data_IF_614729382390
#
_entry.id   IF_614729382390
#
_cell.length_a   1.000
_cell.length_b   1.000
_cell.length_c   1.000
_cell.angle_alpha   90.00
_cell.angle_beta   90.00
_cell.angle_gamma   90.00
#
_symmetry.space_group_name_H-M   'P 1'
#
loop_
_entity.id
_entity.type
_entity.pdbx_description
1 polymer ?
#
# COMPACT_ATOMS: atom_id res chain seq x y z
N UNK A 1 43.45 4.34 -55.72
CA UNK A 1 42.35 4.81 -54.17
C UNK A 1 41.75 2.86 -53.86
N UNK A 2 42.71 2.72 -52.87
CA UNK A 2 42.52 1.73 -51.82
C UNK A 2 42.14 1.84 -50.43
N UNK A 3 40.70 2.19 -49.84
CA UNK A 3 41.36 2.58 -48.39
C UNK A 3 40.54 1.04 -47.46
N UNK A 4 41.65 1.28 -46.54
CA UNK A 4 41.63 -0.09 -45.69
C UNK A 4 40.86 0.96 -44.78
N UNK A 5 39.81 -0.16 -44.26
CA UNK A 5 39.20 0.67 -42.86
C UNK A 5 39.42 -0.81 -41.99
N UNK A 6 39.87 0.20 -40.62
CA UNK A 6 40.00 -0.53 -39.52
C UNK A 6 38.72 -0.40 -38.91
N UNK A 7 38.08 -1.86 -38.69
CA UNK A 7 37.03 -2.58 -37.87
C UNK A 7 37.92 -2.71 -36.98
N UNK A 8 37.75 -1.59 -35.89
CA UNK A 8 38.13 -2.52 -34.37
C UNK A 8 36.67 -3.32 -33.66
N UNK A 9 36.84 -4.35 -33.45
CA UNK A 9 35.58 -5.18 -32.84
C UNK A 9 35.65 -4.58 -31.54
N UNK A 10 34.73 -3.85 -30.99
CA UNK A 10 34.09 -3.49 -29.72
C UNK A 10 33.84 -4.78 -29.00
N UNK A 11 34.27 -5.22 -28.34
CA UNK A 11 33.97 -6.15 -27.77
C UNK A 11 32.85 -6.07 -26.65
N UNK A 12 31.28 -6.04 -27.20
CA UNK A 12 30.55 -6.29 -26.56
C UNK A 12 30.52 -6.70 -24.88
N UNK A 13 30.66 -6.32 -23.70
CA UNK A 13 30.82 -6.75 -22.49
C UNK A 13 28.89 -7.23 -22.54
N UNK A 14 28.95 -8.26 -22.52
CA UNK A 14 27.66 -8.85 -22.45
C UNK A 14 27.47 -8.73 -20.44
N UNK A 15 26.29 -7.74 -20.56
CA UNK A 15 26.15 -7.52 -18.90
C UNK A 15 25.19 -8.44 -18.82
N UNK A 16 25.91 -9.34 -17.69
CA UNK A 16 25.16 -10.41 -17.03
C UNK A 16 23.38 -9.67 -17.17
N UNK A 17 22.80 -10.88 -17.24
CA UNK A 17 21.36 -10.58 -17.02
C UNK A 17 20.86 -10.11 -15.60
N UNK A 18 20.37 -9.03 -15.00
CA UNK A 18 20.01 -9.29 -13.82
C UNK A 18 19.17 -9.26 -13.65
N UNK A 19 19.67 -10.85 -12.27
CA UNK A 19 18.49 -11.65 -11.75
C UNK A 19 17.32 -10.61 -11.19
N UNK A 20 15.97 -10.81 -11.50
CA UNK A 20 14.80 -9.73 -10.73
C UNK A 20 14.89 -10.21 -9.39
N UNK A 21 15.46 -9.68 -8.33
CA UNK A 21 15.73 -9.56 -6.90
C UNK A 21 14.04 -9.86 -6.39
N UNK A 22 14.01 -10.81 -6.14
CA UNK A 22 12.94 -11.75 -5.73
C UNK A 22 12.95 -11.52 -4.21
N UNK A 23 12.70 -10.32 -3.83
CA UNK A 23 12.37 -9.88 -2.57
C UNK A 23 10.84 -9.66 -2.66
N UNK A 24 10.01 -10.09 -2.37
CA UNK A 24 9.01 -10.03 -2.33
C UNK A 24 8.14 -9.25 -1.12
N UNK A 25 6.94 -7.91 -1.25
CA UNK A 25 6.80 -7.45 0.08
C UNK A 25 6.10 -8.66 0.75
N UNK A 26 5.68 -8.34 2.16
CA UNK A 26 5.20 -8.79 3.02
C UNK A 26 3.90 -8.13 3.28
N UNK A 27 3.27 -7.32 2.04
CA UNK A 27 2.18 -6.68 2.48
C UNK A 27 0.59 -6.98 1.85
N UNK A 28 -0.53 -7.11 2.06
CA UNK A 28 -2.19 -6.81 1.47
C UNK A 28 -2.33 -4.90 1.50
N UNK A 29 -2.73 -5.37 0.25
CA UNK A 29 -3.54 -3.90 -0.28
C UNK A 29 -5.28 -4.52 -0.18
N UNK A 30 -5.52 -4.07 0.76
CA UNK A 30 -7.44 -4.16 0.75
C UNK A 30 -8.08 -3.00 0.25
N UNK A 31 -8.95 -3.66 -0.72
CA UNK A 31 -9.94 -2.47 -0.81
C UNK A 31 -11.28 -2.07 0.16
N UNK A 32 -11.49 -1.21 0.71
CA UNK A 32 -12.42 -0.93 1.65
C UNK A 32 -13.51 -0.19 0.66
N UNK A 33 -14.41 -1.85 -0.07
CA UNK A 33 -15.33 -1.66 -0.65
C UNK A 33 -16.53 -1.51 0.50
N UNK A 34 -16.42 -1.58 1.56
CA UNK A 34 -17.47 -2.01 2.54
C UNK A 34 -17.29 -0.91 3.22
N UNK A 35 -17.01 0.43 2.98
CA UNK A 35 -17.33 1.78 3.46
C UNK A 35 -18.78 2.25 3.17
N UNK A 36 -19.70 1.50 2.66
CA UNK A 36 -21.01 1.62 2.64
C UNK A 36 -21.77 1.37 3.31
N UNK A 37 -21.35 1.19 4.88
CA UNK A 37 -22.03 1.05 6.22
C UNK A 37 -21.28 0.90 7.38
N UNK A 38 -21.27 2.20 8.10
CA UNK A 38 -20.38 3.04 8.70
C UNK A 38 -20.53 2.11 9.80
N UNK A 39 -22.08 1.45 10.60
CA UNK A 39 -22.71 0.57 11.20
C UNK A 39 -22.01 -0.70 11.70
N UNK A 40 -21.86 -1.09 10.82
CA UNK A 40 -20.95 -2.37 10.49
C UNK A 40 -19.73 -2.58 11.01
N UNK A 41 -18.91 -1.61 11.05
CA UNK A 41 -17.57 -0.86 11.72
C UNK A 41 -17.57 -1.37 12.96
N UNK A 42 -18.54 -0.33 13.63
CA UNK A 42 -18.76 0.35 15.30
C UNK A 42 -19.19 -0.90 15.96
N UNK A 43 -19.66 -1.86 15.04
CA UNK A 43 -20.54 -3.22 16.20
C UNK A 43 -19.67 -4.26 15.68
N UNK A 44 -17.91 -4.26 15.12
CA UNK A 44 -17.40 -5.27 15.19
C UNK A 44 -15.90 -5.03 15.75
N UNK A 45 -15.26 -6.26 16.23
CA UNK A 45 -14.11 -6.10 16.78
C UNK A 45 -12.62 -6.10 15.31
N UNK A 46 -13.31 -7.17 14.81
CA UNK A 46 -12.58 -7.57 13.15
C UNK A 46 -13.73 -7.45 12.32
N UNK A 47 -13.27 -6.91 10.76
CA UNK A 47 -14.08 -6.82 9.44
C UNK A 47 -13.39 -7.55 8.68
N UNK A 48 -14.14 -8.82 8.20
CA UNK A 48 -13.49 -9.00 7.02
C UNK A 48 -13.62 -7.92 5.43
N UNK A 49 -12.48 -7.82 5.24
CA UNK A 49 -12.32 -7.05 4.04
C UNK A 49 -11.46 -7.99 2.61
N UNK A 50 -11.53 -7.36 1.77
CA UNK A 50 -11.31 -7.88 0.45
C UNK A 50 -9.40 -7.41 -0.09
N UNK A 51 -9.35 -8.96 -0.57
CA UNK A 51 -7.45 -8.61 -1.04
C UNK A 51 -6.98 -7.93 -2.17
N UNK A 52 -6.98 -6.65 -2.41
CA UNK A 52 -6.48 -6.53 -4.08
C UNK A 52 -5.38 -6.52 -4.70
N UNK A 53 -4.21 -6.69 -3.57
CA UNK A 53 -2.46 -6.95 -3.42
C UNK A 53 -2.46 -7.83 -2.97
N UNK A 54 -1.34 -8.68 -3.16
CA UNK A 54 -0.92 -9.58 -2.00
C UNK A 54 0.61 -9.49 -2.38
N UNK A 55 1.65 -9.09 -1.53
CA UNK A 55 3.10 -9.03 -1.51
C UNK A 55 3.46 -8.34 -2.98
N UNK A 56 2.66 -7.23 -3.45
CA UNK A 56 2.77 -6.79 -4.47
C UNK A 56 2.39 -7.29 -5.83
N UNK A 57 1.48 -8.32 -5.95
CA UNK A 57 1.04 -8.79 -6.94
C UNK A 57 -0.48 -8.23 -6.62
N UNK A 58 -1.15 -7.92 -8.41
CA UNK A 58 -2.82 -7.45 -7.94
C UNK A 58 -3.33 -9.24 -7.69
N UNK A 59 -4.51 -9.51 -7.06
CA UNK A 59 -5.57 -10.46 -7.30
C UNK A 59 -6.26 -10.12 -8.29
N UNK A 60 -7.32 -10.86 -9.12
CA UNK A 60 -8.38 -10.79 -9.08
C UNK A 60 -9.68 -9.92 -8.54
N UNK A 61 -10.39 -9.54 -9.56
CA UNK A 61 -11.64 -8.39 -9.10
C UNK A 61 -12.30 -9.00 -8.00
N UNK A 62 -12.61 -10.47 -8.09
CA UNK A 62 -14.02 -10.57 -7.26
C UNK A 62 -13.43 -12.23 -6.83
N UNK A 63 -12.80 -11.55 -5.54
CA UNK A 63 -12.77 -12.76 -4.16
C UNK A 63 -13.29 -12.26 -3.36
N UNK A 64 -14.63 -13.48 -3.61
CA UNK A 64 -15.75 -13.39 -2.55
C UNK A 64 -15.29 -13.52 -0.91
N UNK A 65 -16.59 -13.17 -0.41
CA UNK A 65 -16.53 -13.38 1.24
C UNK A 65 -15.50 -14.47 1.99
N UNK A 66 -15.26 -15.76 0.93
CA UNK A 66 -14.24 -16.31 1.60
C UNK A 66 -12.58 -16.29 1.70
N UNK A 67 -12.74 -14.98 0.83
CA UNK A 67 -11.18 -14.50 0.82
C UNK A 67 -11.20 -13.52 1.55
N UNK A 68 -11.39 -12.60 2.40
CA UNK A 68 -11.29 -11.57 3.19
C UNK A 68 -10.58 -12.08 4.31
N UNK A 69 -9.79 -11.10 4.51
CA UNK A 69 -8.40 -10.61 5.86
C UNK A 69 -9.54 -10.42 6.64
N UNK A 70 -9.75 -11.03 8.25
CA UNK A 70 -10.17 -9.97 9.34
C UNK A 70 -8.79 -9.08 9.75
N UNK A 71 -9.54 -7.66 9.64
CA UNK A 71 -8.81 -6.68 9.58
C UNK A 71 -9.22 -5.88 11.13
N UNK A 72 -8.40 -5.61 12.26
CA UNK A 72 -8.61 -4.73 13.34
C UNK A 72 -9.50 -3.88 13.09
N UNK A 73 -10.33 -3.25 13.45
CA UNK A 73 -11.26 -2.24 13.63
C UNK A 73 -10.60 -1.07 14.40
N UNK A 74 -9.96 -0.03 13.88
CA UNK A 74 -9.77 1.13 14.40
C UNK A 74 -10.32 2.69 14.18
N UNK A 75 -10.90 2.95 13.99
CA UNK A 75 -12.23 3.94 13.74
C UNK A 75 -12.09 4.44 12.46
N UNK A 76 -12.56 3.29 11.47
CA UNK A 76 -12.85 3.67 9.82
C UNK A 76 -14.38 4.86 10.17
N UNK A 77 -15.11 4.91 10.68
CA UNK A 77 -15.65 6.30 10.52
C UNK A 77 -15.74 7.41 10.28
N UNK A 78 -14.53 7.27 11.35
CA UNK A 78 -14.04 9.22 11.03
C UNK A 78 -13.86 8.99 9.68
N UNK A 79 -12.61 8.29 9.47
CA UNK A 79 -12.10 8.32 8.01
C UNK A 79 -12.82 8.15 6.90
N UNK A 80 -14.25 6.95 7.21
CA UNK A 80 -15.23 6.97 6.29
C UNK A 80 -16.44 7.99 6.17
N UNK A 81 -16.36 9.38 6.97
CA UNK A 81 -16.84 10.45 7.24
C UNK A 81 -16.08 11.86 6.41
N UNK A 82 -14.55 11.23 6.61
CA UNK A 82 -14.14 12.20 5.64
C UNK A 82 -13.65 12.00 4.75
N UNK A 83 -13.40 10.49 4.33
CA UNK A 83 -13.37 10.47 2.54
C UNK A 83 -14.80 10.47 2.04
N UNK A 84 -15.65 10.65 2.50
CA UNK A 84 -17.50 10.71 2.03
C UNK A 84 -17.40 12.59 1.64
N UNK A 85 -16.57 13.41 2.91
CA UNK A 85 -16.72 14.59 2.61
C UNK A 85 -15.99 15.39 1.75
N UNK A 86 -15.07 14.41 1.69
CA UNK A 86 -13.67 15.43 0.58
C UNK A 86 -13.81 14.32 -1.07
N UNK A 87 -14.25 13.61 -1.01
CA UNK A 87 -14.35 12.92 -2.19
C UNK A 87 -14.86 13.27 -3.22
N UNK A 88 -15.33 14.31 -3.10
CA UNK A 88 -15.56 15.05 -4.77
C UNK A 88 -14.77 16.21 -4.85
N UNK A 89 -13.76 16.52 -4.26
CA UNK A 89 -12.44 17.49 -4.27
C UNK A 89 -10.97 16.17 -4.70
N UNK A 90 -11.37 15.17 -4.69
CA UNK A 90 -10.26 14.08 -5.05
C UNK A 90 -10.43 13.55 -6.49
N UNK A 91 -9.03 13.89 -6.92
CA UNK A 91 -8.93 12.58 -8.05
C UNK A 91 -9.39 11.54 -8.26
N UNK A 92 -9.65 10.93 -9.51
CA UNK A 92 -9.95 9.63 -9.27
C UNK A 92 -8.61 8.45 -8.80
N UNK A 93 -7.65 9.23 -9.24
CA UNK A 93 -5.71 8.52 -8.52
C UNK A 93 -6.05 8.77 -6.80
N UNK A 94 -6.40 9.78 -6.11
CA UNK A 94 -6.77 10.10 -4.99
C UNK A 94 -7.68 8.81 -4.27
N UNK A 95 -8.83 8.91 -4.90
CA UNK A 95 -9.57 8.31 -5.02
C UNK A 95 -9.63 6.64 -4.83
N UNK A 96 -8.66 6.18 -5.54
CA UNK A 96 -8.23 5.06 -5.57
C UNK A 96 -7.35 4.58 -4.51
N UNK A 97 -6.51 6.09 -3.61
CA UNK A 97 -5.39 5.42 -2.48
C UNK A 97 -6.67 5.91 -1.77
N UNK A 98 -7.39 6.46 -1.27
CA UNK A 98 -8.24 7.14 -0.55
C UNK A 98 -9.38 5.82 0.01
N UNK A 99 -8.94 4.62 -0.54
CA UNK A 99 -9.98 3.79 -0.79
C UNK A 99 -9.26 2.36 -0.39
N UNK A 100 -8.03 2.28 0.21
CA UNK A 100 -7.60 1.45 0.46
C UNK A 100 -6.19 1.76 1.72
N UNK A 101 -6.44 0.33 2.58
CA UNK A 101 -5.20 0.11 3.81
C UNK A 101 -4.53 -0.90 3.19
N UNK A 102 -3.12 -0.41 3.72
CA UNK A 102 -2.42 -1.82 3.66
C UNK A 102 -1.83 -1.98 5.02
N UNK A 103 -2.29 -3.68 4.78
CA UNK A 103 -1.73 -4.34 6.19
C UNK A 103 -0.15 -5.14 5.57
N UNK A 104 0.34 -4.63 6.89
CA UNK A 104 1.96 -4.92 6.93
C UNK A 104 2.36 -6.30 7.50
N UNK A 105 3.23 -7.39 7.01
CA UNK A 105 3.00 -8.55 7.74
C UNK A 105 4.64 -8.95 8.56
N UNK A 106 4.63 -9.78 9.72
CA UNK A 106 5.78 -10.03 10.10
C UNK A 106 6.81 -10.85 9.25
N UNK A 107 8.04 -10.55 8.86
CA UNK A 107 9.13 -11.40 8.12
C UNK A 107 8.90 -13.24 8.27
N UNK A 108 9.19 -12.95 9.50
CA UNK A 108 9.06 -14.53 10.11
C UNK A 108 8.14 -15.20 10.13
N UNK A 109 6.65 -14.47 10.98
CA UNK A 109 5.34 -15.29 11.02
C UNK A 109 4.35 -15.20 9.97
N UNK A 110 4.52 -14.01 9.23
CA UNK A 110 3.64 -13.96 8.18
C UNK A 110 2.42 -13.09 8.84
N UNK A 111 2.22 -13.15 10.47
CA UNK A 111 1.13 -12.69 10.70
C UNK A 111 0.95 -11.08 10.83
N UNK A 112 -0.43 -10.51 10.43
CA UNK A 112 -0.53 -9.10 10.94
C UNK A 112 0.33 -8.42 12.09
N UNK A 113 1.33 -6.80 11.89
CA UNK A 113 2.06 -6.34 12.58
C UNK A 113 1.92 -4.62 12.81
N UNK A 114 1.38 -4.24 11.76
CA UNK A 114 0.91 -3.22 11.38
C UNK A 114 0.04 -3.19 10.26
N UNK A 115 -0.65 -1.39 10.01
CA UNK A 115 -2.05 -1.39 9.30
C UNK A 115 -2.06 0.19 8.61
N UNK A 116 -2.01 0.41 7.80
CA UNK A 116 -1.85 2.21 7.14
C UNK A 116 -2.73 2.61 5.93
N UNK A 117 -3.70 3.24 6.89
CA UNK A 117 -4.60 3.99 7.07
C UNK A 117 -4.98 4.64 5.98
N UNK A 118 -6.29 4.78 5.31
CA UNK A 118 -5.99 6.26 3.92
C UNK A 118 -5.49 7.06 4.49
N UNK A 119 -5.56 7.82 5.50
CA UNK A 119 -5.08 9.20 6.49
C UNK A 119 -3.55 9.14 6.38
N UNK A 120 -2.86 8.04 5.98
CA UNK A 120 -1.50 7.92 6.35
C UNK A 120 -1.60 7.58 7.35
N UNK A 121 -2.11 7.17 8.84
CA UNK A 121 -1.70 6.88 9.80
C UNK A 121 -1.48 5.17 10.14
N UNK A 122 -0.44 4.69 11.18
CA UNK A 122 -0.51 3.96 11.00
C UNK A 122 -0.37 2.97 12.51
N UNK A 123 -1.00 2.32 12.24
CA UNK A 123 -1.77 1.51 13.60
C UNK A 123 -0.79 0.28 13.63
N UNK A 124 -0.18 0.17 14.76
CA UNK A 124 0.74 -0.97 15.27
C UNK A 124 -0.36 -2.24 16.33
N UNK A 125 -0.01 -3.60 15.75
CA UNK A 125 -0.95 -4.26 16.63
C UNK A 125 -0.23 -4.37 18.08
N UNK A 126 1.16 -4.83 18.49
CA UNK A 126 1.69 -5.14 19.42
C UNK A 126 3.22 -4.48 19.73
N UNK A 127 3.00 -3.71 19.39
CA UNK A 127 4.26 -2.87 19.22
C UNK A 127 4.39 -1.30 19.32
N UNK A 128 4.85 -0.62 20.66
CA UNK A 128 4.79 0.27 21.18
C UNK A 128 5.74 1.92 20.91
N UNK A 129 6.82 0.96 19.86
CA UNK A 129 7.56 1.96 18.93
C UNK A 129 7.84 1.60 17.43
N UNK A 130 8.28 2.64 16.48
CA UNK A 130 8.39 2.67 15.52
C UNK A 130 9.97 1.41 14.81
N UNK A 131 11.15 1.61 15.50
CA UNK A 131 12.41 1.01 15.83
C UNK A 131 11.65 -0.74 15.79
N UNK A 132 10.84 -0.85 17.12
CA UNK A 132 10.33 -2.50 17.21
C UNK A 132 9.72 -2.76 15.83
N UNK A 133 8.59 -1.77 15.25
CA UNK A 133 7.69 -2.47 14.05
C UNK A 133 9.25 -2.94 13.15
N UNK A 134 9.60 -1.68 12.98
CA UNK A 134 10.83 -1.82 11.38
C UNK A 134 11.71 -3.08 11.33
N UNK A 135 11.98 -3.49 13.07
CA UNK A 135 12.65 -4.91 12.80
C UNK A 135 12.31 -6.13 12.32
N UNK A 136 10.56 -5.87 12.16
CA UNK A 136 10.09 -7.28 11.81
C UNK A 136 9.72 -7.27 10.55
N UNK A 137 10.01 -6.15 9.62
CA UNK A 137 9.69 -6.37 8.41
C UNK A 137 10.93 -6.31 7.56
N UNK A 138 10.77 -7.33 6.47
CA UNK A 138 11.77 -7.33 5.46
C UNK A 138 11.92 -5.87 4.69
N UNK A 139 13.11 -6.03 3.85
CA UNK A 139 13.85 -4.54 2.90
C UNK A 139 12.55 -3.91 2.61
N UNK A 140 12.05 -4.83 1.82
CA UNK A 140 10.95 -4.26 0.18
C UNK A 140 10.14 -3.58 1.19
N UNK A 141 9.63 -4.69 2.55
CA UNK A 141 8.32 -3.90 3.21
C UNK A 141 8.23 -2.73 3.62
N UNK A 142 9.88 -2.46 4.35
CA UNK A 142 10.07 -1.36 4.75
C UNK A 142 9.98 -0.40 3.89
N UNK A 143 10.65 -0.54 2.60
CA UNK A 143 10.37 0.57 1.48
C UNK A 143 9.21 0.93 0.90
N UNK A 144 8.13 0.19 1.03
CA UNK A 144 7.20 0.25 0.55
C UNK A 144 6.00 1.00 1.50
N UNK A 145 6.14 0.79 3.16
CA UNK A 145 5.93 1.47 4.23
C UNK A 145 6.36 2.76 4.04
N UNK A 146 7.58 3.28 4.15
CA UNK A 146 8.21 4.27 3.29
C UNK A 146 7.16 5.37 2.10
N UNK A 147 7.26 4.44 1.12
CA UNK A 147 6.70 5.18 -0.22
C UNK A 147 5.10 5.25 0.14
N UNK A 148 4.16 4.44 0.97
CA UNK A 148 2.51 4.21 0.98
C UNK A 148 2.35 5.84 2.01
N UNK A 149 3.71 6.02 2.61
CA UNK A 149 3.35 7.10 3.27
C UNK A 149 3.47 8.27 2.99
N UNK A 150 4.04 8.43 1.95
CA UNK A 150 4.74 9.64 1.47
C UNK A 150 3.51 9.87 0.46
N UNK A 151 3.24 8.62 -0.19
CA UNK A 151 1.81 9.01 -1.09
C UNK A 151 0.43 9.57 -0.58
N UNK A 152 0.52 9.34 0.61
CA UNK A 152 -0.87 9.01 1.25
C UNK A 152 -1.22 10.90 1.75
N UNK A 153 0.26 11.29 2.48
CA UNK A 153 0.71 12.50 3.05
C UNK A 153 0.40 13.51 1.30
N UNK A 154 1.18 13.40 0.54
CA UNK A 154 0.85 13.80 -0.78
C UNK A 154 -0.55 14.35 -1.18
N UNK A 155 -1.45 13.00 -0.91
CA UNK A 155 -2.64 12.79 -1.33
C UNK A 155 -3.75 13.83 -0.72
N UNK A 156 -3.00 13.77 0.61
CA UNK A 156 -3.64 14.81 2.02
C UNK A 156 -3.20 16.43 1.53
N UNK A 157 -2.22 15.83 1.53
CA UNK A 157 -1.60 17.89 0.92
C UNK A 157 -2.10 18.69 0.44
N UNK A 158 -2.25 17.78 -0.83
CA UNK A 158 -2.87 18.52 -2.25
C UNK A 158 -4.58 18.55 -1.91
N UNK A 159 -5.05 17.84 -1.23
CA UNK A 159 -7.10 17.93 -1.25
C UNK A 159 -6.79 19.47 -0.10
N UNK A 160 -6.21 19.59 1.05
CA UNK A 160 -6.18 20.76 1.45
C UNK A 160 -5.74 22.06 0.94
N UNK A 161 -4.58 21.93 0.07
CA UNK A 161 -5.10 23.02 -0.91
C UNK A 161 -5.81 23.42 -1.47
N UNK A 162 -6.84 22.29 -2.16
CA UNK A 162 -7.31 22.71 -3.30
C UNK A 162 -8.80 22.92 -2.20
N UNK A 163 -8.60 22.61 -0.46
CA UNK A 163 -10.22 23.21 0.19
C UNK A 163 -9.63 24.92 0.36
N UNK A 164 -8.31 25.37 0.80
CA UNK A 164 -8.47 26.71 1.08
C UNK A 164 -8.46 27.66 -0.48
N UNK A 165 -8.63 27.07 -1.05
CA UNK A 165 -9.14 27.71 -2.75
C UNK A 165 -10.25 27.69 -2.61
N UNK A 166 -11.20 27.05 -2.28
CA UNK A 166 -12.90 27.50 -2.19
C UNK A 166 -13.36 28.28 -0.90
#
# INVERSE_FOLDING_TARGET
>A
MIFKKNQTAVAKTQSAPTRPSKKLKNTYIIKQTVFMNPTLFERCETTPLGVIEQNGEKLPHDNGWGQCKQFINPGPITMYAHYQYYMNLMTDTEKRLASTIVEYLDKETRTPVAYMYPNGDLITNKYDNLPDLMSRLNHATRRDMVQQSKKRIAMWSALASRIKQK
#
